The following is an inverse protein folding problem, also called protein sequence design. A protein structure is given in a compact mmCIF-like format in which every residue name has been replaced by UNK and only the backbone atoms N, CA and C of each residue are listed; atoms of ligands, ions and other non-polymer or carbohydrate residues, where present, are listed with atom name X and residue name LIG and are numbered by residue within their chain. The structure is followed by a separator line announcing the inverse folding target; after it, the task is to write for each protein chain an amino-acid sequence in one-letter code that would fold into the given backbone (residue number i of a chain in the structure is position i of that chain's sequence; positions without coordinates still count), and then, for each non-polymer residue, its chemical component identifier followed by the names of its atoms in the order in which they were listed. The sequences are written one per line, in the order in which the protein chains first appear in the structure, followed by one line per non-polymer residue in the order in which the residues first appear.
data_IF_900858239558
#
_entry.id   IF_900858239558
#
_cell.length_a   1.000
_cell.length_b   1.000
_cell.length_c   1.000
_cell.angle_alpha   90.00
_cell.angle_beta   90.00
_cell.angle_gamma   90.00
#
_symmetry.space_group_name_H-M   'P 1'
#
loop_
_entity.id
_entity.type
_entity.pdbx_description
1 polymer ?
#
# COMPACT_ATOMS: atom_id res chain seq x y z
N UNK A 1 58.89 5.75 0.76
CA UNK A 1 57.45 5.48 0.05
C UNK A 1 56.58 4.86 1.19
N UNK A 2 55.86 5.63 1.18
CA UNK A 2 54.72 5.88 2.38
C UNK A 2 53.56 6.33 1.61
N UNK A 3 53.23 6.43 0.82
CA UNK A 3 52.32 7.40 0.29
C UNK A 3 51.52 6.11 -0.74
N UNK A 4 50.59 5.07 -0.47
CA UNK A 4 50.08 4.34 -1.28
C UNK A 4 48.77 3.55 -0.61
N UNK A 5 48.39 3.67 0.47
CA UNK A 5 47.61 2.88 1.20
C UNK A 5 46.32 3.81 1.63
N UNK A 6 45.90 5.10 1.49
CA UNK A 6 44.92 5.95 1.64
C UNK A 6 43.91 6.42 0.21
N UNK A 7 44.21 5.48 -0.63
CA UNK A 7 43.12 5.84 -1.71
C UNK A 7 42.17 4.21 -2.45
N UNK A 8 42.31 3.35 -0.90
CA UNK A 8 41.56 2.35 -1.29
C UNK A 8 40.27 2.48 -0.47
N UNK A 9 40.20 3.31 0.75
CA UNK A 9 39.10 3.54 1.49
C UNK A 9 37.53 4.10 0.77
N UNK A 10 37.80 4.76 -0.06
CA UNK A 10 36.70 5.70 -0.62
C UNK A 10 35.77 4.74 -1.78
N UNK A 11 36.11 3.86 -2.53
CA UNK A 11 35.48 2.88 -3.21
C UNK A 11 34.68 1.75 -2.89
N UNK A 12 34.79 1.86 -0.91
CA UNK A 12 33.60 1.32 -0.08
C UNK A 12 32.57 1.48 0.12
N UNK A 13 31.98 2.67 -0.34
CA UNK A 13 30.69 3.76 0.09
C UNK A 13 29.74 3.54 -1.10
N UNK A 14 30.46 3.02 -2.35
CA UNK A 14 28.94 2.62 -3.75
C UNK A 14 28.46 1.38 -3.34
N UNK A 15 27.54 1.58 -1.85
CA UNK A 15 27.01 -0.14 -1.62
C UNK A 15 25.81 0.42 -2.11
N UNK A 16 25.23 -0.43 -2.94
CA UNK A 16 23.91 -0.92 -3.49
C UNK A 16 22.90 0.28 -2.58
N UNK A 17 22.22 1.62 -3.04
CA UNK A 17 21.38 2.17 -2.32
C UNK A 17 19.95 1.56 -3.05
N UNK A 18 19.38 0.43 -3.03
CA UNK A 18 18.04 0.30 -3.76
C UNK A 18 16.86 0.47 -2.86
N UNK A 19 16.78 2.03 -2.74
CA UNK A 19 15.79 2.85 -1.67
C UNK A 19 14.74 2.73 -2.49
N UNK A 20 13.72 1.99 -3.24
CA UNK A 20 11.93 2.02 -3.51
C UNK A 20 11.73 3.18 -3.00
N UNK A 21 11.63 4.64 -3.53
CA UNK A 21 11.21 5.51 -3.02
C UNK A 21 9.49 6.06 -3.97
N UNK A 22 8.76 5.28 -3.59
CA UNK A 22 7.69 5.51 -4.17
C UNK A 22 6.47 5.11 -2.68
N UNK A 23 6.27 6.30 -2.39
CA UNK A 23 4.82 6.32 -1.11
C UNK A 23 3.71 6.61 -1.27
N UNK A 24 3.40 6.61 -2.69
CA UNK A 24 2.33 7.16 -2.96
C UNK A 24 0.85 5.90 -3.00
N UNK A 25 1.62 4.85 -2.86
CA UNK A 25 0.92 3.35 -2.69
C UNK A 25 0.11 3.13 -1.22
N UNK A 26 -0.83 2.85 -1.11
CA UNK A 26 -1.39 2.53 1.04
C UNK A 26 -0.89 0.49 0.24
N UNK A 27 -0.82 0.26 1.36
CA UNK A 27 -0.67 -1.17 1.26
C UNK A 27 -1.58 -1.89 2.31
N UNK A 28 -2.73 -2.65 1.52
CA UNK A 28 -3.73 -3.11 2.22
C UNK A 28 -3.98 -4.28 2.73
N UNK A 29 -4.03 -4.93 3.82
CA UNK A 29 -3.71 -6.17 4.43
C UNK A 29 -4.95 -6.48 4.56
N UNK A 30 -5.56 -7.93 4.57
CA UNK A 30 -6.58 -8.55 5.08
C UNK A 30 -6.58 -9.37 6.17
N UNK A 31 -5.45 -8.96 6.72
CA UNK A 31 -4.97 -10.51 8.05
C UNK A 31 -6.19 -10.55 8.77
N UNK A 32 -6.79 -9.75 9.27
CA UNK A 32 -8.33 -9.46 10.36
C UNK A 32 -9.34 -10.48 9.80
N UNK A 33 -9.60 -11.00 8.48
CA UNK A 33 -10.15 -11.83 7.94
C UNK A 33 -9.90 -13.21 7.67
N UNK A 34 -10.85 -13.93 7.98
CA UNK A 34 -10.61 -15.50 7.50
C UNK A 34 -10.27 -15.43 5.37
N UNK A 35 -9.48 -17.02 5.62
CA UNK A 35 -8.98 -17.11 3.83
C UNK A 35 -10.62 -16.94 3.27
N UNK A 36 -12.01 -17.48 3.69
CA UNK A 36 -13.20 -17.85 2.73
C UNK A 36 -13.52 -16.58 3.18
N UNK A 37 -13.70 -15.57 3.73
CA UNK A 37 -14.43 -13.93 3.90
C UNK A 37 -13.91 -13.11 2.69
N UNK A 38 -12.43 -13.60 2.60
CA UNK A 38 -11.76 -13.12 0.98
C UNK A 38 -11.72 -13.61 -0.02
N UNK A 39 -12.04 -14.84 0.14
CA UNK A 39 -12.37 -15.76 -1.39
C UNK A 39 -12.65 -14.92 -2.63
N UNK A 40 -13.30 -13.92 -2.68
CA UNK A 40 -13.78 -12.74 -3.45
C UNK A 40 -12.72 -11.45 -3.20
N UNK A 41 -12.43 -10.39 -3.26
CA UNK A 41 -12.74 -9.03 -3.37
C UNK A 41 -12.38 -8.11 -4.10
N UNK A 42 -13.15 -7.05 -4.01
CA UNK A 42 -13.60 -6.21 -5.35
C UNK A 42 -12.95 -5.22 -5.17
N UNK A 43 -11.70 -4.25 -6.11
CA UNK A 43 -11.60 -3.02 -6.01
C UNK A 43 -12.22 -2.31 -6.92
N UNK A 44 -12.82 -1.14 -6.76
CA UNK A 44 -13.21 0.01 -7.41
C UNK A 44 -13.02 1.66 -6.73
N UNK A 45 -11.92 1.93 -8.29
CA UNK A 45 -11.08 2.91 -8.49
C UNK A 45 -11.98 4.19 -8.26
N UNK A 46 -12.01 5.40 -7.85
CA UNK A 46 -12.69 6.52 -8.46
C UNK A 46 -11.92 7.70 -8.28
N UNK A 47 -12.64 9.24 -8.89
CA UNK A 47 -11.44 10.26 -9.10
C UNK A 47 -11.92 10.74 -8.03
N UNK A 48 -11.25 11.44 -6.95
CA UNK A 48 -11.07 11.89 -5.78
C UNK A 48 -12.02 13.06 -5.48
N UNK A 49 -12.68 12.77 -4.61
CA UNK A 49 -13.73 13.45 -4.03
C UNK A 49 -15.14 13.27 -5.14
N UNK A 50 -15.05 12.62 -5.87
CA UNK A 50 -16.38 12.39 -6.79
C UNK A 50 -16.79 11.01 -6.37
N UNK A 51 -17.63 10.87 -7.58
CA UNK A 51 -18.63 9.45 -7.49
C UNK A 51 -18.27 8.90 -9.62
N UNK A 52 -17.10 9.63 -9.55
CA UNK A 52 -16.79 8.83 -11.19
C UNK A 52 -15.68 7.76 -11.26
N UNK A 53 -16.43 6.76 -11.04
CA UNK A 53 -15.72 5.56 -11.37
C UNK A 53 -14.23 5.58 -12.38
N UNK A 54 -13.57 5.29 -12.17
CA UNK A 54 -12.24 5.15 -13.34
C UNK A 54 -11.99 3.41 -13.67
N UNK A 55 -12.42 2.23 -12.75
CA UNK A 55 -11.88 1.26 -12.98
C UNK A 55 -12.45 0.21 -12.23
N UNK A 56 -12.10 -0.96 -12.57
CA UNK A 56 -12.83 -2.10 -11.50
C UNK A 56 -12.45 -3.36 -11.70
N UNK A 57 -11.61 -4.09 -10.53
CA UNK A 57 -11.40 -5.40 -10.75
C UNK A 57 -11.74 -6.25 -9.77
N UNK A 58 -11.93 -7.22 -9.71
CA UNK A 58 -11.80 -8.49 -8.85
C UNK A 58 -10.69 -9.39 -8.78
N UNK A 59 -10.24 -9.79 -7.61
CA UNK A 59 -9.70 -10.89 -6.71
C UNK A 59 -10.39 -12.18 -6.45
N UNK A 60 -10.40 -13.40 -6.99
CA UNK A 60 -11.10 -14.64 -6.63
C UNK A 60 -10.16 -15.83 -6.38
N UNK A 61 -10.45 -16.42 -5.57
CA UNK A 61 -9.33 -17.35 -5.10
C UNK A 61 -10.55 -18.31 -5.21
N UNK A 62 -10.35 -19.79 -5.41
CA UNK A 62 -10.92 -21.42 -4.79
C UNK A 62 -10.60 -21.34 -3.52
N UNK A 63 -11.22 -21.23 -2.70
CA UNK A 63 -11.23 -21.72 -0.85
C UNK A 63 -12.16 -22.55 -0.66
N UNK A 64 -11.65 -23.51 0.12
CA UNK A 64 -12.96 -24.65 0.57
C UNK A 64 -13.78 -23.72 1.61
N UNK A 65 -15.03 -23.76 1.51
CA UNK A 65 -16.49 -23.52 2.49
C UNK A 65 -15.98 -23.13 4.22
N UNK A 66 -15.01 -24.49 4.25
CA UNK A 66 -14.52 -24.51 5.79
C UNK A 66 -13.83 -24.08 5.98
N UNK A 67 -12.57 -23.45 5.04
CA UNK A 67 -11.54 -22.71 5.51
C UNK A 67 -11.58 -21.49 6.85
N UNK A 68 -11.22 -21.69 7.81
CA UNK A 68 -11.04 -20.80 8.67
C UNK A 68 -9.74 -19.89 9.03
N UNK A 69 -8.73 -20.31 8.46
CA UNK A 69 -7.00 -19.90 8.06
C UNK A 69 -7.20 -18.07 8.00
N UNK A 70 -6.29 -17.92 8.88
CA UNK A 70 -6.28 -16.10 8.35
C UNK A 70 -5.73 -15.85 6.67
N UNK A 71 -6.61 -14.79 6.62
CA UNK A 71 -6.23 -14.33 4.80
C UNK A 71 -4.60 -14.38 4.56
N UNK A 72 -3.89 -14.40 3.85
CA UNK A 72 -2.62 -13.70 3.61
C UNK A 72 -2.81 -12.77 2.52
N UNK A 73 -3.77 -12.48 2.08
CA UNK A 73 -4.22 -11.32 0.76
C UNK A 73 -3.73 -10.24 1.46
N UNK A 74 -3.32 -9.57 0.14
CA UNK A 74 -2.88 -8.01 0.95
C UNK A 74 -2.23 -7.35 -0.90
N UNK A 75 -2.76 -6.10 -1.30
CA UNK A 75 -2.75 -5.60 -2.04
C UNK A 75 -2.78 -4.38 -1.83
N UNK A 76 -1.58 -3.40 -3.01
CA UNK A 76 -1.29 -1.89 -2.87
C UNK A 76 -2.49 -1.01 -4.16
N UNK A 77 -2.84 -0.30 -3.07
CA UNK A 77 -3.75 1.01 -3.92
C UNK A 77 -2.88 2.39 -3.70
N UNK A 78 -3.09 2.78 -5.53
CA UNK A 78 -2.73 4.48 -5.40
C UNK A 78 -3.55 4.99 -5.00
N UNK A 79 -2.86 6.22 -3.71
CA UNK A 79 -3.46 7.22 -3.29
C UNK A 79 -4.16 8.87 -4.59
N UNK A 80 -3.53 8.27 -5.58
CA UNK A 80 -4.23 9.19 -6.72
C UNK A 80 -5.52 9.24 -6.97
N UNK A 81 -6.48 7.89 -6.52
CA UNK A 81 -7.78 7.71 -6.34
C UNK A 81 -8.26 7.61 -5.30
N UNK A 82 -9.48 7.79 -4.94
CA UNK A 82 -10.55 7.47 -3.85
C UNK A 82 -10.75 5.37 -3.81
N UNK A 83 -10.66 4.76 -3.48
CA UNK A 83 -10.91 3.32 -3.47
C UNK A 83 -12.16 3.03 -2.56
N UNK A 84 -12.92 2.09 -3.36
CA UNK A 84 -14.08 1.36 -2.82
C UNK A 84 -13.78 0.10 -3.03
N UNK A 85 -13.94 -1.06 -1.54
CA UNK A 85 -13.22 -2.44 -1.71
C UNK A 85 -14.18 -3.15 -0.95
N UNK A 86 -14.81 -4.05 -1.54
CA UNK A 86 -15.61 -5.11 -1.05
C UNK A 86 -15.86 -6.24 -1.00
N UNK A 87 -15.94 -6.62 -0.07
CA UNK A 87 -15.81 -8.45 0.35
C UNK A 87 -17.62 -9.22 0.06
N UNK A 88 -17.85 -9.40 -0.61
CA UNK A 88 -18.94 -10.00 -1.10
C UNK A 88 -19.48 -10.77 0.12
N UNK A 89 -18.71 -12.45 0.38
CA UNK A 89 -18.77 -12.90 0.96
C UNK A 89 -18.78 -12.85 2.77
N UNK A 90 -18.88 -11.63 2.83
CA UNK A 90 -19.50 -11.02 3.88
C UNK A 90 -20.32 -10.30 4.20
N UNK A 91 -20.22 -9.20 2.86
CA UNK A 91 -21.27 -8.15 2.80
C UNK A 91 -20.66 -6.83 3.52
N UNK A 92 -19.41 -6.63 3.09
CA UNK A 92 -18.43 -5.53 4.04
C UNK A 92 -18.50 -4.86 2.90
N UNK A 93 -18.07 -3.31 3.27
CA UNK A 93 -17.58 -2.34 2.59
C UNK A 93 -16.25 -1.47 2.89
N UNK A 94 -15.23 -1.13 2.17
CA UNK A 94 -14.60 0.09 2.71
C UNK A 94 -14.17 0.93 1.48
N UNK A 95 -14.52 2.42 2.30
CA UNK A 95 -14.48 3.56 1.38
C UNK A 95 -13.32 4.32 2.15
N UNK A 96 -11.77 4.45 1.26
CA UNK A 96 -10.89 4.63 1.51
C UNK A 96 -10.76 5.87 0.25
N UNK A 97 -10.48 7.39 1.43
CA UNK A 97 -10.61 8.51 0.18
C UNK A 97 -9.61 9.72 1.38
N UNK A 98 -9.76 10.55 0.77
CA UNK A 98 -9.09 11.93 1.50
C UNK A 98 -7.63 11.97 1.61
N UNK A 99 -6.57 11.15 0.89
CA UNK A 99 -5.15 11.13 0.87
C UNK A 99 -4.74 12.26 1.56
N UNK A 100 -3.69 12.39 1.96
CA UNK A 100 -2.83 13.45 2.61
C UNK A 100 -1.18 13.11 2.31
N UNK A 101 -0.46 13.42 1.15
CA UNK A 101 0.64 13.37 0.59
C UNK A 101 1.50 14.41 1.99
N UNK A 102 2.81 13.70 2.02
CA UNK A 102 4.04 14.68 2.69
C UNK A 102 4.99 14.42 1.79
N UNK A 103 6.02 15.42 1.60
CA UNK A 103 7.07 15.26 0.92
C UNK A 103 8.11 14.74 1.91
N UNK A 104 9.19 14.16 1.38
CA UNK A 104 9.80 13.50 2.54
C UNK A 104 11.30 12.98 1.56
N UNK A 105 12.83 13.35 1.87
CA UNK A 105 13.89 13.04 1.32
C UNK A 105 14.25 11.30 1.33
N UNK A 106 14.77 11.14 0.25
CA UNK A 106 14.99 9.80 -0.10
C UNK A 106 16.68 9.76 0.92
N UNK A 107 17.11 8.73 1.04
CA UNK A 107 18.14 9.03 2.44
C UNK A 107 19.61 8.59 1.54
N UNK A 108 19.42 8.34 0.37
CA UNK A 108 20.54 7.89 -0.68
C UNK A 108 20.63 8.72 -1.50
N UNK A 109 19.69 9.20 -2.45
CA UNK A 109 19.79 10.28 -3.36
C UNK A 109 19.43 12.20 -3.36
N UNK A 110 18.93 12.39 -1.98
CA UNK A 110 18.51 13.25 -1.74
C UNK A 110 17.02 13.57 -2.89
N UNK A 111 16.61 12.78 -3.56
CA UNK A 111 15.42 13.36 -4.34
C UNK A 111 14.10 13.10 -3.43
N UNK A 112 13.30 14.18 -3.51
CA UNK A 112 11.79 14.37 -2.77
C UNK A 112 10.82 12.93 -3.56
N UNK A 113 10.41 12.44 -2.55
CA UNK A 113 9.48 11.69 -2.66
C UNK A 113 7.84 11.92 -2.23
N UNK A 114 6.80 11.75 -2.61
CA UNK A 114 5.96 12.00 -1.69
C UNK A 114 5.21 10.45 -0.89
N UNK A 115 4.64 10.78 0.18
CA UNK A 115 4.45 9.81 1.01
C UNK A 115 3.34 9.87 1.68
N UNK A 116 2.11 9.34 1.89
CA UNK A 116 1.17 9.15 2.44
C UNK A 116 1.25 9.13 3.40
N UNK A 117 0.44 10.36 4.14
CA UNK A 117 0.55 10.79 5.62
C UNK A 117 -0.40 10.34 6.43
N UNK A 118 -2.04 10.27 5.73
CA UNK A 118 -3.12 10.09 6.48
C UNK A 118 -4.24 9.84 5.44
N UNK A 119 -4.88 9.09 5.19
CA UNK A 119 -6.37 8.85 4.93
C UNK A 119 -7.36 8.96 5.85
N UNK A 120 -8.92 8.56 5.00
CA UNK A 120 -9.68 8.16 5.76
C UNK A 120 -10.15 6.47 5.67
N UNK A 121 -10.78 6.10 6.53
CA UNK A 121 -12.03 5.06 6.24
C UNK A 121 -12.90 4.69 6.53
N UNK A 122 -14.08 4.63 5.44
CA UNK A 122 -15.34 5.16 6.10
C UNK A 122 -15.64 6.37 6.70
N UNK A 123 -14.52 7.37 6.96
CA UNK A 123 -14.86 8.67 7.36
C UNK A 123 -13.85 8.91 8.89
N UNK A 124 -13.18 7.52 8.49
CA UNK A 124 -12.41 8.10 10.24
C UNK A 124 -10.69 7.52 9.88
N UNK A 125 -10.48 8.79 10.40
CA UNK A 125 -9.04 8.87 9.65
C UNK A 125 -7.65 8.10 10.31
N UNK A 126 -7.03 7.57 9.49
CA UNK A 126 -5.84 6.56 10.05
C UNK A 126 -4.50 7.27 9.77
N UNK A 127 -3.52 7.09 9.66
CA UNK A 127 -2.49 7.26 9.33
C UNK A 127 -1.84 6.59 8.95
N UNK A 128 -0.57 6.35 7.78
CA UNK A 128 0.67 6.05 8.00
C UNK A 128 0.66 4.88 6.32
N UNK A 129 1.23 4.07 6.06
CA UNK A 129 1.63 3.35 4.67
C UNK A 129 0.82 1.92 4.26
N UNK A 130 -0.05 1.33 5.58
CA UNK A 130 -0.74 0.48 5.53
C UNK A 130 -2.04 0.79 6.12
N UNK A 131 -2.91 -0.36 5.90
CA UNK A 131 -4.06 -0.57 6.52
C UNK A 131 -4.21 -1.98 7.05
N UNK A 132 -4.29 -2.28 7.55
CA UNK A 132 -5.46 -3.20 7.98
C UNK A 132 -6.69 -3.28 8.09
N UNK A 133 -7.10 -3.76 7.08
CA UNK A 133 -8.88 -3.67 7.46
C UNK A 133 -8.98 -4.26 8.40
N UNK A 134 -10.34 -4.19 8.84
CA UNK A 134 -11.45 -4.60 9.74
C UNK A 134 -13.20 -4.63 10.09
#
# INVERSE_FOLDING_TARGET
MRVLVTMFFVLLVAGCCKVYCDGRDLGISFRKFKTVETDTVVFESYLPKTNTKVDSFAFAATVPPTDSTQSTFSYPVSSAYDWKITLPSINKEFVIENFKLTKDQCSCSGREYHLISSFTVNGVKKNGLSLELE
#
